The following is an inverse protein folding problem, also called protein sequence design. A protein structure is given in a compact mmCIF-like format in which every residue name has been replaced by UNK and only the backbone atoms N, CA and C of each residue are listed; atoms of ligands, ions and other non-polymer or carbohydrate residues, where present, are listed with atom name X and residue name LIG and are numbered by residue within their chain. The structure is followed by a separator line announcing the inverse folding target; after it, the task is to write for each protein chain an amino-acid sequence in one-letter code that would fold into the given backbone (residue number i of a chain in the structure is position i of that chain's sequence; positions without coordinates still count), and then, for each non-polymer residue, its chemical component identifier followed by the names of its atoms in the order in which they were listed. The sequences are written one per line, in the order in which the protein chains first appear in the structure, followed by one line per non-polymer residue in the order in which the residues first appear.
data_IF_781863555722
#
_entry.id   IF_781863555722
#
_cell.length_a   1.000
_cell.length_b   1.000
_cell.length_c   1.000
_cell.angle_alpha   90.00
_cell.angle_beta   90.00
_cell.angle_gamma   90.00
#
_symmetry.space_group_name_H-M   'P 1'
#
loop_
_entity.id
_entity.type
_entity.pdbx_description
1 polymer ?
#
# COMPACT_ATOMS: atom_id res chain seq x y z
N UNK A 1 6.79 -1.74 11.84
CA UNK A 1 5.97 -0.55 11.01
C UNK A 1 7.12 0.11 10.33
N UNK A 2 7.57 -0.03 8.92
CA UNK A 2 8.46 0.91 8.12
C UNK A 2 8.08 2.76 8.17
N UNK A 3 8.63 3.40 9.14
CA UNK A 3 8.60 5.06 8.76
C UNK A 3 8.81 5.13 7.19
N UNK A 4 8.21 5.97 6.84
CA UNK A 4 8.23 6.98 5.48
C UNK A 4 9.24 8.55 5.73
N UNK A 5 9.04 8.15 7.11
CA UNK A 5 9.97 9.84 7.02
C UNK A 5 8.72 11.49 6.87
N UNK A 6 7.49 10.72 6.65
CA UNK A 6 6.49 11.98 6.19
C UNK A 6 5.29 11.60 7.15
N UNK A 7 4.28 12.39 7.63
CA UNK A 7 3.58 12.83 8.50
C UNK A 7 3.37 13.30 9.49
N UNK A 8 2.50 13.37 10.30
CA UNK A 8 1.60 12.41 10.49
C UNK A 8 0.24 13.00 9.98
N UNK A 9 -0.66 11.75 9.15
CA UNK A 9 -1.54 12.32 7.98
C UNK A 9 -2.86 12.17 9.18
N UNK A 10 -4.09 13.27 8.81
CA UNK A 10 -5.44 13.02 9.36
C UNK A 10 -6.39 11.90 8.43
N UNK A 11 -5.85 11.01 7.86
CA UNK A 11 -6.74 9.88 7.29
C UNK A 11 -6.01 8.63 6.62
N UNK A 12 -6.41 7.45 6.82
CA UNK A 12 -5.94 6.59 6.55
C UNK A 12 -5.40 6.71 4.92
N UNK A 13 -6.76 7.33 4.16
CA UNK A 13 -6.60 7.70 2.46
C UNK A 13 -5.32 8.85 2.51
N UNK A 14 -5.65 9.48 3.32
CA UNK A 14 -4.24 10.53 2.86
C UNK A 14 -2.75 10.21 3.75
N UNK A 15 -2.64 8.98 4.38
CA UNK A 15 -1.03 8.55 4.47
C UNK A 15 -0.73 7.60 3.50
N UNK A 16 -1.64 6.63 2.83
CA UNK A 16 -1.89 6.02 1.71
C UNK A 16 -1.29 6.90 0.45
N UNK A 17 -2.08 8.05 0.38
CA UNK A 17 -1.51 8.60 -0.86
C UNK A 17 -0.07 9.24 -0.97
N UNK A 18 0.53 9.78 0.49
CA UNK A 18 1.45 10.46 0.78
C UNK A 18 2.53 9.31 0.81
N UNK A 19 2.16 7.79 1.49
CA UNK A 19 3.27 7.09 1.57
C UNK A 19 3.63 6.79 -0.15
N UNK A 20 2.96 7.09 -0.60
CA UNK A 20 2.89 6.30 -2.37
C UNK A 20 3.53 7.57 -3.04
N UNK A 21 3.26 8.61 -2.93
CA UNK A 21 4.16 10.11 -3.41
C UNK A 21 5.42 10.18 -2.89
N UNK A 22 5.63 9.50 -1.25
CA UNK A 22 7.29 10.00 -1.01
C UNK A 22 7.72 8.88 -2.44
N UNK A 23 7.37 7.30 -2.34
CA UNK A 23 8.17 6.43 -2.94
C UNK A 23 8.20 6.87 -4.35
N UNK A 24 7.30 7.55 -5.16
CA UNK A 24 7.49 8.14 -6.58
C UNK A 24 8.81 8.68 -6.11
N UNK A 25 8.96 9.66 -5.52
CA UNK A 25 9.77 10.93 -5.26
C UNK A 25 11.06 10.03 -5.08
N UNK A 26 11.83 9.07 -4.38
CA UNK A 26 12.57 7.86 -4.21
C UNK A 26 12.93 7.73 -5.67
N UNK A 27 12.04 7.10 -6.22
CA UNK A 27 12.16 6.57 -7.62
C UNK A 27 12.38 7.48 -8.76
N UNK A 28 12.15 8.84 -8.60
CA UNK A 28 12.56 9.73 -9.49
C UNK A 28 14.05 10.20 -9.15
N UNK A 29 14.30 10.06 -8.15
CA UNK A 29 16.14 10.09 -7.61
C UNK A 29 16.63 9.17 -7.57
N UNK A 30 16.01 8.08 -8.10
CA UNK A 30 17.03 6.48 -8.57
C UNK A 30 18.03 6.06 -9.90
N UNK A 31 18.89 6.35 -9.78
CA UNK A 31 19.42 6.61 -11.11
C UNK A 31 19.68 5.67 -12.71
N UNK A 32 19.11 4.67 -12.08
CA UNK A 32 18.67 3.42 -12.94
C UNK A 32 17.36 3.59 -13.10
N UNK A 33 16.53 4.02 -12.32
CA UNK A 33 14.89 4.03 -12.41
C UNK A 33 14.33 5.17 -13.47
N UNK A 34 14.78 6.23 -12.93
CA UNK A 34 14.53 7.28 -13.14
C UNK A 34 13.74 8.12 -13.02
N UNK A 35 12.28 7.36 -12.40
CA UNK A 35 10.99 7.55 -12.37
C UNK A 35 9.61 6.72 -13.52
N UNK A 36 10.68 5.85 -14.02
CA UNK A 36 9.82 4.46 -15.28
C UNK A 36 9.16 5.56 -16.21
N UNK A 37 9.82 6.33 -17.19
CA UNK A 37 9.37 7.53 -18.14
C UNK A 37 8.83 6.61 -19.36
N UNK A 38 9.50 5.01 -19.12
CA UNK A 38 8.86 3.80 -21.07
C UNK A 38 7.42 3.44 -20.22
N UNK A 39 6.65 3.70 -20.90
CA UNK A 39 5.59 2.29 -21.97
C UNK A 39 4.34 3.29 -20.63
N UNK A 40 4.53 4.45 -20.31
CA UNK A 40 3.41 5.45 -19.46
C UNK A 40 3.21 4.97 -18.16
N UNK A 41 4.76 3.92 -17.78
CA UNK A 41 4.16 3.59 -16.42
C UNK A 41 4.06 4.74 -15.05
N UNK A 42 5.33 5.77 -15.47
CA UNK A 42 5.30 6.75 -14.41
C UNK A 42 3.58 7.48 -14.35
N UNK A 43 2.65 7.83 -15.83
CA UNK A 43 1.71 8.58 -15.91
C UNK A 43 0.43 7.74 -15.41
N UNK A 44 0.76 6.03 -15.27
CA UNK A 44 -0.46 5.29 -14.99
C UNK A 44 -0.42 6.00 -13.25
N UNK A 45 1.21 5.28 -12.99
CA UNK A 45 1.10 5.32 -11.50
C UNK A 45 0.41 6.80 -10.55
N UNK A 46 1.01 7.87 -10.98
CA UNK A 46 0.82 9.01 -10.87
C UNK A 46 -1.13 9.62 -10.82
N UNK A 47 -1.61 8.70 -11.83
CA UNK A 47 -3.25 8.54 -12.22
C UNK A 47 -4.04 7.47 -10.86
N UNK A 48 -3.34 6.63 -10.69
CA UNK A 48 -3.40 5.70 -9.44
C UNK A 48 -3.55 6.53 -8.33
N UNK A 49 -2.33 7.29 -7.81
CA UNK A 49 -2.53 7.63 -6.91
C UNK A 49 -3.20 9.21 -6.56
N UNK A 50 -3.44 9.91 -7.26
CA UNK A 50 -4.78 10.74 -7.73
C UNK A 50 -6.09 10.22 -7.67
N UNK A 51 -6.39 9.04 -8.61
CA UNK A 51 -8.12 8.72 -8.54
C UNK A 51 -7.90 7.28 -8.06
N UNK A 52 -7.41 6.09 -8.48
CA UNK A 52 -7.11 5.04 -8.09
C UNK A 52 -7.48 4.86 -6.47
N UNK A 53 -6.42 5.47 -5.53
CA UNK A 53 -6.32 5.23 -4.38
C UNK A 53 -7.74 6.02 -3.77
N UNK A 54 -8.11 7.66 -3.85
CA UNK A 54 -9.31 7.79 -3.58
C UNK A 54 -10.99 6.34 -3.94
N UNK A 55 -11.07 6.00 -5.06
CA UNK A 55 -11.68 4.95 -5.53
C UNK A 55 -11.63 3.61 -4.46
N UNK A 56 -10.84 3.32 -4.08
CA UNK A 56 -10.14 2.06 -3.03
C UNK A 56 -11.01 2.80 -1.81
N UNK A 57 -11.45 3.95 -1.17
CA UNK A 57 -11.62 4.53 -0.11
C UNK A 57 -13.22 4.31 -0.19
N UNK A 58 -13.81 4.46 -1.51
CA UNK A 58 -15.13 4.94 -1.60
C UNK A 58 -15.90 3.68 -1.20
N UNK A 59 -15.39 3.00 -1.59
CA UNK A 59 -16.76 1.50 -1.09
C UNK A 59 -16.51 0.84 0.89
N UNK A 60 -15.57 1.82 2.11
CA UNK A 60 -15.42 1.72 3.01
C UNK A 60 -16.46 1.97 3.46
N UNK A 61 -17.40 1.54 4.14
CA UNK A 61 -18.74 1.85 4.93
C UNK A 61 -18.71 2.51 6.02
N UNK A 62 -17.09 2.89 6.75
CA UNK A 62 -17.34 3.45 8.11
C UNK A 62 -15.45 3.77 7.88
N UNK A 63 -15.65 5.06 8.96
CA UNK A 63 -14.17 5.27 8.89
C UNK A 63 -13.75 5.05 10.54
N UNK A 64 -14.69 4.81 11.47
CA UNK A 64 -14.73 5.07 12.70
C UNK A 64 -15.48 3.45 13.16
N UNK A 65 -15.55 2.65 12.72
CA UNK A 65 -16.08 1.70 13.50
C UNK A 65 -14.97 0.67 13.64
N UNK A 66 -14.43 0.32 14.74
CA UNK A 66 -13.53 -0.57 15.30
C UNK A 66 -13.80 -2.12 14.73
N UNK A 67 -12.66 -2.85 14.03
CA UNK A 67 -12.78 -4.18 13.43
C UNK A 67 -11.06 -4.60 14.29
N UNK A 68 -11.32 -5.99 14.13
CA UNK A 68 -10.03 -6.82 13.77
C UNK A 68 -9.10 -6.54 12.83
N UNK A 69 -8.33 -5.98 12.99
CA UNK A 69 -6.77 -5.96 12.25
C UNK A 69 -5.77 -6.95 12.47
N UNK A 70 -5.15 -7.25 11.33
CA UNK A 70 -3.86 -8.19 11.35
C UNK A 70 -2.46 -7.00 11.85
N UNK A 71 -2.93 -5.86 11.41
CA UNK A 71 -2.17 -4.49 11.92
C UNK A 71 -0.35 -4.89 10.99
N UNK A 72 0.35 -6.21 10.54
CA UNK A 72 1.19 -6.34 9.85
C UNK A 72 0.70 -7.85 8.30
N UNK A 73 -0.58 -6.97 7.61
CA UNK A 73 -1.09 -8.04 6.95
C UNK A 73 -0.32 -7.83 5.43
N UNK A 74 1.44 -8.75 5.06
CA UNK A 74 2.01 -9.10 4.19
C UNK A 74 1.84 -10.40 3.75
N UNK A 75 2.40 -10.77 2.65
CA UNK A 75 2.43 -11.93 1.74
C UNK A 75 3.64 -13.03 2.49
N UNK A 76 4.47 -12.42 3.44
CA UNK A 76 5.04 -13.24 4.47
C UNK A 76 4.53 -13.73 5.44
N UNK A 77 3.26 -13.36 5.94
CA UNK A 77 2.49 -13.86 6.77
C UNK A 77 1.66 -14.32 6.56
N UNK A 78 1.20 -15.02 4.79
CA UNK A 78 0.29 -15.22 4.78
C UNK A 78 0.83 -16.97 3.87
N UNK A 79 0.26 -18.38 4.29
CA UNK A 79 0.72 -19.48 4.23
C UNK A 79 -0.21 -19.72 2.99
N UNK A 80 0.70 -20.63 2.08
CA UNK A 80 0.13 -21.20 0.62
C UNK A 80 0.32 -22.73 0.71
N UNK A 81 -0.73 -23.54 -0.18
CA UNK A 81 -0.39 -24.73 -0.18
C UNK A 81 0.62 -24.35 -1.91
N UNK A 82 1.79 -25.45 -1.63
CA UNK A 82 2.30 -24.85 -2.70
C UNK A 82 1.76 -25.55 -4.22
N UNK A 83 0.96 -26.81 -3.91
CA UNK A 83 0.32 -27.76 -5.28
C UNK A 83 -0.88 -26.99 -5.66
N UNK A 84 -1.46 -26.50 -4.90
CA UNK A 84 -3.36 -25.55 -5.64
C UNK A 84 -2.82 -24.18 -5.34
N UNK A 85 -1.63 -23.85 -5.27
CA UNK A 85 -1.88 -22.22 -4.49
C UNK A 85 -2.77 -21.62 -4.02
N UNK A 86 -3.63 -22.33 -3.00
CA UNK A 86 -4.29 -22.22 -2.17
C UNK A 86 -3.94 -21.61 -0.78
N UNK A 87 -4.58 -20.59 -0.64
CA UNK A 87 -4.38 -19.80 1.26
C UNK A 87 -4.37 -20.78 2.23
N UNK A 88 -3.60 -21.00 2.87
CA UNK A 88 -3.75 -22.30 4.03
C UNK A 88 -4.02 -21.64 5.87
N UNK A 89 -3.37 -20.43 5.69
CA UNK A 89 -3.27 -19.71 7.05
C UNK A 89 -2.41 -18.57 6.60
N UNK A 90 -2.80 -17.66 8.24
CA UNK A 90 -2.37 -16.56 8.57
C UNK A 90 -2.04 -16.27 9.67
N UNK A 91 -0.24 -16.55 10.22
CA UNK A 91 0.58 -16.17 10.81
C UNK A 91 0.96 -15.05 11.64
N UNK A 92 1.25 -14.63 12.55
CA UNK A 92 2.37 -13.62 13.04
C UNK A 92 1.31 -12.37 13.55
N UNK A 93 0.34 -13.02 14.25
CA UNK A 93 -0.96 -11.91 14.93
C UNK A 93 -0.57 -11.38 15.91
N UNK A 94 0.99 -10.62 16.03
CA UNK A 94 2.04 -10.00 17.52
C UNK A 94 1.22 -9.04 17.89
N UNK A 95 0.48 -7.94 16.69
CA UNK A 95 0.36 -6.83 16.14
C UNK A 95 -1.06 -6.79 15.93
N UNK A 96 -1.99 -7.66 16.26
CA UNK A 96 -3.17 -7.65 16.03
C UNK A 96 -3.74 -7.34 17.16
#
# INVERSE_FOLDING_TARGET
MTSVGAGPWPTYETSFKGRLKVALRKVDANPYIKGWPANGVRERLDAFVERGVPAQFEGLDSKQDRVIIHADFTTNNILFDATTNCITGLIDYDFA
#
